data_IF_339821716148
#
_entry.id   IF_339821716148
#
_cell.length_a   1.000
_cell.length_b   1.000
_cell.length_c   1.000
_cell.angle_alpha   90.00
_cell.angle_beta   90.00
_cell.angle_gamma   90.00
#
_symmetry.space_group_name_H-M   'P 1'
#
loop_
_entity.id
_entity.type
_entity.pdbx_description
1 polymer ?
#
# COMPACT_ATOMS: atom_id res chain seq x y z
N UNK A 1 5.75 12.89 14.88
CA UNK A 1 4.95 13.26 13.41
C UNK A 1 4.91 11.63 12.86
N UNK A 2 3.45 11.23 13.20
CA UNK A 2 3.21 9.78 12.86
C UNK A 2 3.06 9.48 11.57
N UNK A 3 4.03 8.87 10.38
CA UNK A 3 4.19 8.93 9.17
C UNK A 3 2.87 7.20 8.99
N UNK A 4 1.88 7.86 9.23
CA UNK A 4 0.25 6.97 8.46
C UNK A 4 0.45 6.94 7.19
N UNK A 5 0.80 5.70 6.94
CA UNK A 5 0.68 5.25 5.93
C UNK A 5 -0.72 5.02 5.04
N UNK A 6 -1.86 5.20 3.68
CA UNK A 6 -2.97 4.58 3.39
C UNK A 6 -3.21 3.63 2.78
N UNK A 7 -3.10 2.37 2.91
CA UNK A 7 -3.20 0.90 2.37
C UNK A 7 -4.11 1.32 0.88
N UNK A 8 -3.84 1.47 0.13
CA UNK A 8 -4.26 2.27 -1.08
C UNK A 8 -5.57 1.05 -2.05
N UNK A 9 -4.96 -0.68 -1.32
CA UNK A 9 -6.27 -1.83 -1.54
C UNK A 9 -7.94 -1.42 -1.01
N UNK A 10 -7.39 -1.05 0.94
CA UNK A 10 -8.72 -1.41 1.50
C UNK A 10 -8.94 0.46 2.21
N UNK A 11 -8.07 1.19 1.92
CA UNK A 11 -8.12 2.78 2.77
C UNK A 11 -7.63 2.55 3.91
N UNK A 12 -7.36 1.48 4.71
CA UNK A 12 -6.89 1.55 5.65
C UNK A 12 -5.32 2.21 6.46
N UNK A 13 -5.59 2.80 7.20
CA UNK A 13 -4.56 3.53 8.01
C UNK A 13 -3.84 2.29 8.61
N UNK A 14 -2.02 2.10 7.78
CA UNK A 14 -1.49 1.40 8.49
C UNK A 14 -0.67 2.07 9.07
N UNK A 15 -0.34 1.92 10.01
CA UNK A 15 0.54 2.47 11.29
C UNK A 15 1.69 1.49 11.86
N UNK A 16 1.82 0.33 10.95
CA UNK A 16 3.00 -0.62 11.37
C UNK A 16 3.07 -0.89 10.08
N UNK A 17 4.25 -0.84 9.59
CA UNK A 17 5.14 -1.01 7.98
C UNK A 17 5.69 -2.39 7.75
N UNK A 18 5.31 -3.16 8.42
CA UNK A 18 5.60 -4.78 8.61
C UNK A 18 5.01 -5.31 7.15
N UNK A 19 4.11 -5.14 6.95
CA UNK A 19 3.82 -5.44 4.90
C UNK A 19 4.01 -4.23 3.87
N UNK A 20 5.13 -3.80 3.73
CA UNK A 20 5.62 -2.70 2.57
C UNK A 20 6.05 -3.33 1.68
N UNK A 21 5.56 -2.67 0.23
CA UNK A 21 6.95 -3.24 -1.28
C UNK A 21 7.08 -1.46 -2.21
N UNK A 22 8.11 -1.29 -2.92
CA UNK A 22 8.10 -0.83 -3.39
C UNK A 22 7.82 -0.97 -4.99
N UNK A 23 7.20 -0.18 -5.51
CA UNK A 23 6.80 -0.40 -7.32
C UNK A 23 6.39 0.96 -7.84
N UNK A 24 7.14 1.07 -8.73
CA UNK A 24 7.76 2.80 -9.43
C UNK A 24 8.32 3.38 -9.08
N UNK A 25 9.08 2.83 -8.22
CA UNK A 25 10.08 3.87 -7.27
C UNK A 25 9.05 4.19 -5.89
N UNK A 26 7.32 4.35 -5.70
CA UNK A 26 7.00 4.22 -5.00
C UNK A 26 6.92 3.58 -3.88
N UNK A 27 7.04 3.87 -2.55
CA UNK A 27 6.89 3.24 -1.20
C UNK A 27 5.36 2.42 -1.28
N UNK A 28 4.67 1.70 -0.78
CA UNK A 28 3.72 1.41 -0.42
C UNK A 28 3.41 0.22 0.77
N UNK A 29 3.11 0.97 1.91
CA UNK A 29 2.75 -0.11 2.84
C UNK A 29 0.79 -0.59 2.83
N UNK A 30 0.48 -1.75 3.43
CA UNK A 30 -0.38 -2.48 3.65
C UNK A 30 -1.05 -2.82 5.00
N UNK A 31 -2.17 -2.97 4.95
CA UNK A 31 -2.69 -3.10 6.38
C UNK A 31 -2.30 -5.09 6.79
N UNK A 32 -2.38 -5.70 5.78
CA UNK A 32 -2.19 -7.52 5.52
C UNK A 32 -1.71 -7.71 4.19
N UNK A 33 -0.39 -9.10 4.37
CA UNK A 33 -0.71 -10.07 3.38
C UNK A 33 -1.48 -9.79 2.04
N UNK A 34 -2.55 -10.09 2.26
CA UNK A 34 -3.64 -10.39 1.28
C UNK A 34 -3.80 -9.08 0.46
N UNK A 35 -4.09 -7.61 0.94
CA UNK A 35 -4.19 -6.24 0.52
C UNK A 35 -2.53 -6.03 -0.52
N UNK A 36 -1.50 -6.43 0.27
CA UNK A 36 0.43 -6.32 -0.96
C UNK A 36 -0.39 -7.73 -1.99
N UNK A 37 -0.83 -8.55 -1.75
CA UNK A 37 -1.03 -10.25 -2.97
C UNK A 37 -2.09 -9.25 -3.77
N UNK A 38 -3.30 -8.71 -3.41
CA UNK A 38 -4.19 -7.70 -4.11
C UNK A 38 -3.26 -7.12 -4.83
N UNK A 39 -3.01 -5.97 -4.21
CA UNK A 39 -1.78 -5.17 -5.17
C UNK A 39 -1.16 -5.67 -5.81
N UNK A 40 -0.39 -6.44 -5.48
CA UNK A 40 1.01 -7.20 -6.66
C UNK A 40 -0.08 -7.83 -7.56
N UNK A 41 -1.49 -8.34 -7.74
CA UNK A 41 -2.01 -8.76 -8.98
C UNK A 41 -2.95 -7.65 -9.77
N UNK A 42 -3.04 -6.35 -9.21
CA UNK A 42 -3.62 -5.27 -9.91
C UNK A 42 -3.15 -3.78 -9.68
N UNK A 43 -1.55 -3.70 -9.27
CA UNK A 43 -0.78 -2.74 -8.71
C UNK A 43 -1.06 -1.24 -9.73
N UNK A 44 -1.35 -1.19 -10.95
CA UNK A 44 -1.62 -0.18 -11.73
C UNK A 44 -3.17 0.42 -11.68
N UNK A 45 -3.61 -0.27 -11.08
CA UNK A 45 -4.92 0.43 -10.79
C UNK A 45 -5.34 1.25 -9.08
N UNK A 46 -4.30 0.42 -8.43
CA UNK A 46 -4.20 1.66 -6.88
C UNK A 46 -2.91 3.17 -7.00
N UNK A 47 -2.05 2.16 -8.33
CA UNK A 47 -1.05 3.56 -8.20
C UNK A 47 -1.54 4.65 -8.75
N UNK A 48 -2.31 4.52 -9.76
CA UNK A 48 -2.94 5.80 -9.89
C UNK A 48 -3.51 6.64 -9.38
N UNK A 49 -4.04 6.27 -8.34
CA UNK A 49 -5.01 6.47 -6.79
C UNK A 49 -4.10 7.65 -6.09
N UNK A 50 -2.96 7.22 -6.36
CA UNK A 50 -1.57 8.15 -5.45
C UNK A 50 -0.96 8.55 -6.18
N UNK A 51 -1.43 9.58 -6.86
CA UNK A 51 -1.13 10.80 -7.49
C UNK A 51 -1.85 11.83 -7.03
#
# INVERSE_FOLDING_TARGET
>A
MEKSMIDPVCGMTVTNENVCTDYQGKHFCFCSESCLQTFKKSPEQYVRKAG
#
